data_IF_776014916308
#
_entry.id   IF_776014916308
#
_cell.length_a   1.000
_cell.length_b   1.000
_cell.length_c   1.000
_cell.angle_alpha   90.00
_cell.angle_beta   90.00
_cell.angle_gamma   90.00
#
_symmetry.space_group_name_H-M   'P 1'
#
loop_
_entity.id
_entity.type
_entity.pdbx_description
1 polymer ?
#
# COMPACT_ATOMS: atom_id res chain seq x y z
N UNK A 1 -6.39 -11.04 -25.75
CA UNK A 1 -6.00 -10.22 -24.78
C UNK A 1 -6.76 -10.44 -23.04
N UNK A 2 -6.29 -10.76 -21.87
CA UNK A 2 -7.01 -11.23 -20.97
C UNK A 2 -7.93 -9.81 -20.22
N UNK A 3 -9.19 -9.88 -20.37
CA UNK A 3 -9.89 -9.10 -19.39
C UNK A 3 -9.58 -8.12 -18.36
N UNK A 4 -9.56 -6.93 -18.34
CA UNK A 4 -8.91 -6.54 -17.09
C UNK A 4 -9.34 -7.39 -15.85
N UNK A 5 -11.02 -7.25 -16.15
CA UNK A 5 -11.48 -8.09 -15.06
C UNK A 5 -11.15 -9.29 -14.29
N UNK A 6 -10.29 -10.16 -15.35
CA UNK A 6 -9.74 -11.51 -15.04
C UNK A 6 -8.39 -11.17 -14.75
N UNK A 7 -7.79 -10.01 -14.59
CA UNK A 7 -6.74 -9.70 -14.33
C UNK A 7 -7.19 -9.48 -12.15
N UNK A 8 -8.27 -8.93 -11.97
CA UNK A 8 -8.83 -8.36 -11.02
C UNK A 8 -9.10 -9.53 -9.80
N UNK A 9 -9.55 -10.67 -10.71
CA UNK A 9 -9.64 -11.84 -10.08
C UNK A 9 -8.39 -12.73 -9.98
N UNK A 10 -7.33 -12.56 -10.92
CA UNK A 10 -5.97 -13.41 -10.43
C UNK A 10 -5.08 -12.71 -9.45
N UNK A 11 -5.38 -11.17 -9.47
CA UNK A 11 -4.56 -10.76 -7.99
C UNK A 11 -5.48 -10.91 -6.97
N UNK A 12 -6.73 -11.16 -6.99
CA UNK A 12 -7.49 -11.45 -5.73
C UNK A 12 -6.96 -13.24 -5.28
N UNK A 13 -6.57 -13.67 -6.32
CA UNK A 13 -6.13 -15.00 -6.00
C UNK A 13 -4.78 -15.35 -4.95
N UNK A 14 -3.85 -13.98 -5.76
CA UNK A 14 -2.37 -13.98 -5.44
C UNK A 14 -2.33 -13.47 -3.79
N UNK A 15 -3.40 -12.30 -3.76
CA UNK A 15 -3.68 -11.69 -1.83
C UNK A 15 -4.10 -13.28 -1.15
N UNK A 16 -4.60 -14.57 -1.62
CA UNK A 16 -4.75 -15.45 -0.64
C UNK A 16 -3.59 -16.09 -0.24
N UNK A 17 -2.34 -16.16 -1.17
CA UNK A 17 -1.17 -16.36 -0.57
C UNK A 17 -0.38 -15.79 -0.69
N UNK A 18 -0.14 -14.65 0.29
CA UNK A 18 1.27 -13.51 -0.17
C UNK A 18 2.23 -14.53 0.29
N UNK A 19 3.71 -14.22 -0.57
CA UNK A 19 4.91 -14.95 -0.37
C UNK A 19 5.15 -13.82 0.63
N UNK A 20 6.21 -14.16 1.60
CA UNK A 20 7.77 -13.59 2.04
C UNK A 20 8.50 -14.56 2.16
N UNK A 21 9.42 -13.90 1.12
CA UNK A 21 10.61 -14.85 1.24
C UNK A 21 11.88 -14.02 1.37
N UNK A 22 13.05 -14.37 1.77
CA UNK A 22 14.55 -13.44 1.83
C UNK A 22 15.15 -13.30 0.49
N UNK A 23 14.44 -13.57 -0.50
CA UNK A 23 14.74 -13.89 -1.81
C UNK A 23 14.03 -12.11 -2.60
N UNK A 24 13.14 -11.63 -1.62
CA UNK A 24 12.66 -10.58 -2.08
C UNK A 24 13.22 -9.29 -1.32
N UNK A 25 14.36 -9.46 -0.95
CA UNK A 25 15.61 -8.77 -0.64
C UNK A 25 17.08 -9.04 -1.26
N UNK A 26 16.94 -9.91 -2.20
CA UNK A 26 18.33 -10.55 -3.05
C UNK A 26 18.55 -8.82 -3.88
N UNK A 27 19.68 -8.68 -3.95
CA UNK A 27 19.90 -7.51 -4.89
C UNK A 27 19.67 -7.73 -6.12
N UNK A 28 20.03 -9.10 -7.07
CA UNK A 28 19.99 -9.51 -8.04
C UNK A 28 19.19 -11.07 -8.44
N UNK A 29 17.77 -10.43 -8.07
CA UNK A 29 16.42 -11.51 -8.51
C UNK A 29 16.70 -11.73 -9.74
N UNK A 30 16.54 -13.26 -10.11
CA UNK A 30 16.96 -13.29 -11.70
C UNK A 30 15.58 -13.25 -11.90
N UNK A 31 13.88 -12.42 -11.54
CA UNK A 31 12.96 -12.47 -12.22
C UNK A 31 12.45 -11.38 -11.77
N UNK A 32 13.00 -9.93 -12.09
CA UNK A 32 12.56 -8.53 -11.47
C UNK A 32 10.58 -8.67 -11.71
N UNK A 33 10.39 -8.94 -12.81
CA UNK A 33 8.92 -8.97 -12.93
C UNK A 33 7.79 -9.33 -11.57
N UNK A 34 8.43 -11.22 -11.43
CA UNK A 34 8.07 -11.90 -10.41
C UNK A 34 8.45 -11.20 -8.69
N UNK A 35 9.71 -10.47 -9.13
CA UNK A 35 9.79 -9.99 -7.40
C UNK A 35 8.87 -8.80 -7.35
N UNK A 36 8.49 -8.05 -8.63
CA UNK A 36 7.52 -6.99 -8.59
C UNK A 36 6.17 -7.21 -7.86
N UNK A 37 5.71 -8.61 -8.83
CA UNK A 37 4.30 -8.92 -8.01
C UNK A 37 4.47 -9.27 -6.43
N UNK A 38 5.97 -10.16 -6.27
CA UNK A 38 5.90 -10.38 -4.97
C UNK A 38 5.62 -9.31 -3.91
N UNK A 39 6.51 -8.15 -3.91
CA UNK A 39 6.19 -7.26 -3.29
C UNK A 39 4.88 -6.46 -3.59
N UNK A 40 4.45 -6.34 -3.93
CA UNK A 40 2.73 -5.49 -4.98
C UNK A 40 1.80 -6.04 -4.14
N UNK A 41 1.80 -7.39 -3.95
CA UNK A 41 0.66 -8.48 -3.19
C UNK A 41 0.57 -8.41 -1.43
N UNK A 42 2.00 -8.35 -1.55
CA UNK A 42 2.81 -8.21 -0.01
C UNK A 42 2.55 -6.87 0.96
N UNK A 43 2.55 -5.76 0.03
CA UNK A 43 2.41 -3.89 -0.17
C UNK A 43 0.67 -4.30 0.04
N UNK A 44 -0.06 -4.66 -1.07
CA UNK A 44 -1.49 -4.85 -0.56
C UNK A 44 -2.04 -5.64 0.63
N UNK A 45 -1.13 -6.74 0.94
CA UNK A 45 -2.01 -7.54 1.98
C UNK A 45 -1.37 -6.70 3.23
N UNK A 46 -0.02 -5.87 3.94
CA UNK A 46 0.34 -5.37 4.59
C UNK A 46 -0.83 -4.31 4.61
N UNK A 47 -1.27 -3.28 3.59
CA UNK A 47 -2.17 -2.25 3.80
C UNK A 47 -3.45 -2.54 4.28
N UNK A 48 -4.18 -3.55 3.78
CA UNK A 48 -5.41 -4.22 4.00
C UNK A 48 -5.00 -4.36 5.76
N UNK A 49 -4.33 -5.34 6.04
CA UNK A 49 -3.99 -5.58 7.80
C UNK A 49 -4.02 -4.81 8.70
N UNK A 50 -2.91 -3.19 7.89
CA UNK A 50 -2.93 -2.32 8.63
C UNK A 50 -4.21 -1.23 9.21
N UNK A 51 -4.94 -1.60 7.88
CA UNK A 51 -6.60 -0.91 7.89
C UNK A 51 -7.33 -1.31 9.07
N UNK A 52 -7.68 -2.90 8.80
CA UNK A 52 -8.49 -3.48 9.28
C UNK A 52 -7.84 -3.41 10.84
N UNK A 53 -6.47 -3.53 11.29
CA UNK A 53 -6.36 -3.15 12.76
C UNK A 53 -6.97 -2.15 13.49
N UNK A 54 -6.21 -1.28 12.70
CA UNK A 54 -7.49 0.18 12.94
C UNK A 54 -8.43 0.32 13.38
N UNK A 55 -8.92 -0.39 11.92
CA UNK A 55 -10.91 -0.88 12.76
C UNK A 55 -11.24 -1.03 13.58
N UNK A 56 -10.20 -2.61 13.82
CA UNK A 56 -10.68 -3.08 15.33
C UNK A 56 -10.70 -2.20 16.29
N UNK A 57 -9.82 -1.44 16.53
CA UNK A 57 -9.55 -0.58 17.49
C UNK A 57 -10.44 0.64 17.59
N UNK A 58 -10.56 1.14 16.70
CA UNK A 58 -11.88 1.92 16.64
C UNK A 58 -12.99 1.52 16.85
N UNK A 59 -13.62 0.46 16.61
CA UNK A 59 -14.74 0.06 16.53
C UNK A 59 -14.84 -0.58 18.44
N UNK A 60 -13.39 -1.11 18.71
CA UNK A 60 -13.87 -1.60 20.14
C UNK A 60 -14.00 0.10 21.17
N UNK A 61 -13.26 0.64 20.54
CA UNK A 61 -13.28 2.43 21.01
C UNK A 61 -14.59 3.01 21.13
N UNK A 62 -15.29 2.95 19.60
CA UNK A 62 -17.19 3.14 19.85
C UNK A 62 -17.67 2.74 20.73
N UNK A 63 -17.69 1.00 20.28
CA UNK A 63 -18.59 0.30 21.55
C UNK A 63 -18.61 0.98 22.43
N UNK A 64 -17.41 1.15 23.64
CA UNK A 64 -17.24 1.60 24.77
C UNK A 64 -18.00 2.64 24.86
N UNK A 65 -18.00 3.30 24.04
CA UNK A 65 -18.78 4.66 24.13
C UNK A 65 -20.10 4.37 23.48
N UNK A 66 -20.78 3.61 22.96
CA UNK A 66 -22.28 3.21 22.73
C UNK A 66 -22.45 4.17 21.17
N UNK A 67 -21.57 4.46 20.56
CA UNK A 67 -22.24 5.60 19.62
C UNK A 67 -22.10 4.67 18.28
N UNK A 68 -23.24 3.85 17.48
CA UNK A 68 -23.58 3.29 16.79
C UNK A 68 -23.44 4.10 15.45
N UNK A 69 -24.11 5.45 15.18
CA UNK A 69 -24.18 5.93 14.23
C UNK A 69 -22.06 6.53 13.72
N UNK A 70 -21.22 6.67 14.95
CA UNK A 70 -20.13 6.95 14.64
C UNK A 70 -19.34 5.31 14.03
N UNK A 71 -19.38 4.41 14.67
CA UNK A 71 -19.06 3.20 14.29
C UNK A 71 -19.10 2.71 12.83
N UNK A 72 -21.08 3.23 11.99
CA UNK A 72 -20.94 2.84 11.11
C UNK A 72 -19.80 3.78 10.15
N UNK A 73 -20.19 4.66 10.12
CA UNK A 73 -19.35 6.07 9.42
C UNK A 73 -18.21 5.70 9.35
N UNK A 74 -16.99 4.92 10.22
CA UNK A 74 -15.76 4.32 10.51
C UNK A 74 -15.98 3.22 9.70
N UNK A 75 -16.86 1.91 9.52
CA UNK A 75 -17.31 0.95 8.66
C UNK A 75 -17.23 1.38 7.17
N UNK A 76 -17.73 2.65 7.04
CA UNK A 76 -17.75 2.98 5.59
C UNK A 76 -16.33 3.73 4.70
N UNK A 77 -15.69 4.20 5.77
CA UNK A 77 -14.46 4.95 5.33
C UNK A 77 -13.80 4.11 5.26
N UNK A 78 -13.67 3.00 5.93
CA UNK A 78 -12.94 1.64 5.94
C UNK A 78 -12.92 0.97 4.78
N UNK A 79 -14.00 0.49 4.44
CA UNK A 79 -14.45 0.02 3.29
C UNK A 79 -13.65 0.64 1.98
N UNK A 80 -14.20 2.20 1.84
CA UNK A 80 -13.08 2.77 0.72
C UNK A 80 -11.81 2.94 1.05
N UNK A 81 -11.24 2.79 1.95
CA UNK A 81 -10.07 3.04 2.13
C UNK A 81 -9.43 1.73 1.60
N UNK A 82 -10.29 0.97 2.24
CA UNK A 82 -9.39 -1.07 1.74
C UNK A 82 -9.72 -0.90 -0.20
N UNK A 83 -10.51 -0.54 -0.19
CA UNK A 83 -10.99 -0.49 -1.93
C UNK A 83 -9.80 0.06 -2.50
N UNK A 84 -9.44 0.97 -2.23
CA UNK A 84 -8.37 2.33 -2.61
C UNK A 84 -6.89 1.72 -2.42
N UNK A 85 -6.49 1.07 -1.51
CA UNK A 85 -5.43 -0.31 -1.41
C UNK A 85 -5.32 -0.37 -2.09
N UNK A 86 -6.86 -1.64 -2.31
CA UNK A 86 -6.67 -2.42 -3.84
C UNK A 86 -6.40 -2.19 -5.22
N UNK A 87 -7.32 -1.10 -5.26
CA UNK A 87 -6.85 -0.78 -6.15
C UNK A 87 -5.70 0.46 -7.03
N UNK A 88 -4.80 0.47 -6.08
CA UNK A 88 -3.95 1.06 -5.76
C UNK A 88 -2.79 0.37 -5.90
N UNK A 89 -2.58 -0.88 -5.62
CA UNK A 89 -1.78 -1.96 -5.64
C UNK A 89 -2.27 -2.82 -7.14
N UNK A 90 -3.13 -2.63 -7.69
CA UNK A 90 -3.55 -3.90 -8.77
C UNK A 90 -3.02 -2.71 -10.27
N UNK A 91 -3.73 -1.82 -10.26
CA UNK A 91 -3.00 -0.95 -10.94
C UNK A 91 -1.92 -0.87 -11.64
N UNK A 92 -0.85 -0.82 -10.56
CA UNK A 92 0.43 -0.62 -10.93
C UNK A 92 0.83 -2.91 -11.29
N UNK A 93 0.41 -3.21 -10.86
CA UNK A 93 0.87 -4.56 -11.25
C UNK A 93 0.58 -5.29 -12.15
N UNK A 94 -0.95 -4.19 -12.64
CA UNK A 94 -1.59 -4.81 -14.15
C UNK A 94 -0.55 -4.57 -15.02
N UNK A 95 -0.40 -3.25 -15.30
CA UNK A 95 0.44 -2.55 -16.09
C UNK A 95 1.86 -3.09 -15.93
N UNK A 96 2.52 -3.39 -15.09
CA UNK A 96 4.09 -3.62 -15.21
C UNK A 96 3.69 -5.82 -15.14
N UNK A 97 3.34 -6.00 -14.75
CA UNK A 97 3.00 -7.65 -14.82
C UNK A 97 2.10 -8.40 -16.22
N UNK A 98 0.99 -7.51 -16.47
CA UNK A 98 0.35 -8.42 -17.87
C UNK A 98 0.73 -7.47 -18.95
N UNK A 99 0.58 -6.07 -18.75
CA UNK A 99 0.27 -5.12 -20.10
C UNK A 99 2.23 -4.72 -20.66
N UNK A 100 2.98 -5.89 -19.78
CA UNK A 100 4.99 -5.20 -19.76
C UNK A 100 5.01 -3.89 -19.63
N UNK A 101 4.05 -2.96 -19.00
CA UNK A 101 4.75 -1.72 -19.21
C UNK A 101 3.63 -0.94 -19.91
N UNK A 102 3.45 0.17 -19.49
CA UNK A 102 2.71 0.99 -20.44
C UNK A 102 4.27 2.10 -20.93
N UNK A 103 4.52 2.04 -22.17
CA UNK A 103 6.23 3.22 -22.75
C UNK A 103 7.27 2.45 -21.48
N UNK A 104 7.92 1.28 -21.77
CA UNK A 104 8.72 0.26 -21.27
C UNK A 104 8.49 -0.38 -19.95
N UNK A 105 9.13 -0.57 -19.28
CA UNK A 105 9.42 -1.21 -17.54
C UNK A 105 8.60 -0.67 -16.97
N UNK A 106 8.66 0.70 -16.91
CA UNK A 106 7.28 1.85 -16.03
C UNK A 106 7.74 1.62 -14.73
N UNK A 107 8.86 0.81 -13.77
CA UNK A 107 8.69 0.55 -12.56
C UNK A 107 9.42 2.00 -11.93
N UNK A 108 9.56 2.89 -12.36
CA UNK A 108 10.24 4.16 -12.03
C UNK A 108 9.24 4.95 -11.53
N UNK A 109 8.39 4.93 -12.63
CA UNK A 109 6.97 6.38 -12.96
C UNK A 109 6.07 5.35 -11.48
N UNK A 110 6.23 4.41 -11.20
CA UNK A 110 4.92 3.23 -10.43
C UNK A 110 5.54 3.67 -8.71
N UNK A 111 6.80 3.41 -8.62
CA UNK A 111 7.80 4.11 -7.89
C UNK A 111 7.39 5.42 -7.46
N UNK A 112 7.58 6.18 -8.22
CA UNK A 112 7.46 7.47 -7.54
C UNK A 112 5.60 7.91 -7.35
N UNK A 113 4.80 7.15 -7.92
CA UNK A 113 3.45 7.38 -7.68
C UNK A 113 2.88 6.48 -5.95
N UNK A 114 3.72 5.50 -6.05
CA UNK A 114 3.69 5.13 -4.47
C UNK A 114 4.24 5.69 -3.55
N UNK A 115 5.41 6.54 -3.50
CA UNK A 115 5.89 7.30 -3.11
C UNK A 115 5.42 8.29 -2.96
N UNK A 116 4.53 9.59 -3.69
CA UNK A 116 4.12 10.61 -3.52
C UNK A 116 2.52 10.58 -2.96
N UNK A 117 2.03 9.04 -3.16
CA UNK A 117 1.01 8.92 -2.49
C UNK A 117 0.86 8.37 -1.31
N UNK A 118 2.22 7.57 -0.73
CA UNK A 118 2.47 8.07 0.43
C UNK A 118 2.44 8.84 1.53
N UNK A 119 3.30 10.09 0.76
CA UNK A 119 3.60 11.21 1.31
C UNK A 119 1.83 12.15 1.51
N UNK A 120 0.75 11.85 0.64
CA UNK A 120 -0.01 12.28 0.44
C UNK A 120 -1.03 11.49 1.46
N UNK A 121 -1.10 10.17 1.49
CA UNK A 121 -2.00 9.75 2.57
C UNK A 121 -1.21 9.60 4.28
N UNK A 122 -0.08 10.19 4.57
CA UNK A 122 0.36 10.32 5.83
C UNK A 122 0.29 11.99 6.37
N UNK A 123 -0.13 12.77 5.08
CA UNK A 123 -0.47 14.15 5.42
C UNK A 123 -2.21 14.03 5.45
N UNK A 124 -3.17 13.36 5.09
CA UNK A 124 -4.45 12.91 5.56
C UNK A 124 -4.57 12.13 6.81
N UNK A 125 -3.80 11.05 6.88
CA UNK A 125 -4.02 10.51 8.12
C UNK A 125 -3.81 11.03 9.35
N UNK A 126 -2.84 12.26 9.49
CA UNK A 126 -2.02 12.67 10.14
C UNK A 126 -3.69 14.17 10.69
N UNK A 127 -4.40 14.51 9.56
CA UNK A 127 -5.43 15.41 9.66
C UNK A 127 -6.92 14.73 10.31
N UNK A 128 -6.88 13.23 9.79
CA UNK A 128 -7.39 12.08 10.49
C UNK A 128 -7.89 12.28 12.25
N UNK A 129 -6.30 11.82 12.18
CA UNK A 129 -6.17 11.41 13.93
C UNK A 129 -6.30 12.94 14.30
N UNK A 130 -5.99 14.36 13.88
CA UNK A 130 -6.22 15.22 14.74
C UNK A 130 -7.39 15.72 14.90
N UNK A 131 -8.20 15.51 13.76
CA UNK A 131 -9.70 15.89 13.83
C UNK A 131 -10.18 14.51 14.86
N UNK A 132 -9.88 13.43 14.66
CA UNK A 132 -10.80 12.26 16.00
C UNK A 132 -10.39 12.95 17.30
N UNK A 133 -9.13 13.44 17.27
CA UNK A 133 -8.71 13.34 18.67
C UNK A 133 -9.06 14.71 19.70
N UNK A 134 -9.75 16.22 18.39
CA UNK A 134 -10.74 16.96 19.21
C UNK A 134 -11.87 16.67 19.12
N UNK A 135 -12.31 15.42 18.58
CA UNK A 135 -13.81 15.03 18.78
C UNK A 135 -13.72 14.46 20.31
N UNK A 136 -12.70 13.57 20.25
CA UNK A 136 -12.49 12.67 21.85
C UNK A 136 -12.73 13.79 23.16
N UNK A 137 -11.79 14.62 22.83
CA UNK A 137 -11.39 15.67 23.84
C UNK A 137 -12.49 16.92 24.07
N UNK A 138 -13.40 16.80 23.21
CA UNK A 138 -14.69 17.91 23.58
C UNK A 138 -15.65 17.63 24.26
N UNK A 139 -15.77 16.51 24.98
CA UNK A 139 -16.67 16.26 26.23
C UNK A 139 -16.79 17.11 26.92
N UNK A 140 -18.00 17.66 27.69
CA UNK A 140 -17.84 18.82 28.32
C UNK A 140 -16.93 18.77 29.68
N UNK A 141 -16.16 19.62 29.59
CA UNK A 141 -15.37 20.02 30.98
C UNK A 141 -14.09 19.52 31.61
N UNK A 142 -13.93 18.47 30.35
CA UNK A 142 -12.00 18.02 30.68
C UNK A 142 -11.21 18.74 30.01
N UNK A 143 -9.99 18.93 30.41
CA UNK A 143 -8.81 19.90 30.45
C UNK A 143 -8.47 18.36 28.84
N UNK A 144 -7.93 19.68 28.29
CA UNK A 144 -7.39 18.61 26.82
C UNK A 144 -6.07 17.86 27.42
N UNK A 145 -5.89 16.84 27.73
CA UNK A 145 -5.20 16.24 27.52
C UNK A 145 -4.43 15.87 26.62
N UNK A 146 -3.50 16.53 25.86
CA UNK A 146 -2.25 16.13 24.99
C UNK A 146 -1.83 14.72 24.77
N UNK A 147 -2.00 13.80 25.83
CA UNK A 147 -1.31 12.06 25.34
C UNK A 147 -1.91 12.10 23.81
N UNK A 148 -1.34 12.68 23.18
CA UNK A 148 -1.76 11.83 21.97
C UNK A 148 -1.00 10.04 22.14
N UNK A 149 -1.84 9.02 22.07
CA UNK A 149 -1.35 7.82 22.27
C UNK A 149 -0.06 7.73 21.27
N UNK A 150 1.01 7.36 21.72
CA UNK A 150 2.17 6.97 20.51
C UNK A 150 1.49 5.84 19.43
N UNK A 151 0.57 4.74 20.32
CA UNK A 151 -0.11 3.88 19.59
C UNK A 151 -1.08 4.78 18.37
N UNK A 152 -1.53 5.52 18.11
CA UNK A 152 -1.99 6.53 17.26
C UNK A 152 -0.74 6.96 15.82
N UNK A 153 0.16 7.13 16.33
CA UNK A 153 1.25 7.27 15.29
C UNK A 153 2.02 5.86 14.67
N UNK A 154 1.33 4.64 15.07
CA UNK A 154 2.50 3.67 14.80
C UNK A 154 1.69 3.55 13.32
N UNK A 155 0.53 3.51 13.06
CA UNK A 155 -0.02 3.38 11.27
C UNK A 155 0.66 3.61 10.88
N UNK A 156 0.17 4.97 10.72
CA UNK A 156 1.00 6.30 9.62
C UNK A 156 2.33 5.69 9.31
N UNK A 157 3.14 5.51 10.37
CA UNK A 157 4.30 5.41 10.38
C UNK A 157 4.75 3.71 9.59
N UNK A 158 4.27 2.42 9.83
CA UNK A 158 3.72 1.30 9.40
C UNK A 158 3.60 1.45 7.90
N UNK A 159 2.55 2.26 7.31
CA UNK A 159 2.36 2.45 5.76
C UNK A 159 3.67 3.11 5.20
N UNK A 160 4.19 3.92 5.76
CA UNK A 160 5.48 4.71 5.21
C UNK A 160 6.49 3.83 4.76
N UNK A 161 6.68 3.01 5.91
CA UNK A 161 7.55 1.65 6.07
C UNK A 161 7.35 0.97 4.40
N UNK A 162 5.86 0.55 4.41
CA UNK A 162 5.89 -0.59 3.63
C UNK A 162 5.69 0.52 2.14
N UNK A 163 5.32 1.46 1.77
CA UNK A 163 5.83 2.47 0.26
C UNK A 163 7.29 2.52 0.34
N UNK A 164 7.89 2.99 0.99
CA UNK A 164 9.09 2.40 1.37
C UNK A 164 9.53 1.36 0.54
N UNK A 165 9.29 0.04 1.18
CA UNK A 165 10.47 -0.91 0.53
C UNK A 165 9.67 -0.98 -0.76
N UNK A 166 8.14 -0.68 -1.13
CA UNK A 166 7.59 -0.94 -2.73
C UNK A 166 8.32 0.04 -3.06
N UNK A 167 8.58 1.22 -2.87
CA UNK A 167 9.74 2.01 -4.11
C UNK A 167 11.17 1.66 -3.86
N UNK A 168 11.83 0.55 -3.44
CA UNK A 168 12.86 0.16 -3.36
C UNK A 168 12.68 -1.15 -4.61
N UNK A 169 11.92 -1.99 -4.29
CA UNK A 169 11.64 -2.94 -5.10
C UNK A 169 11.22 -2.51 -6.62
N UNK A 170 10.66 -1.09 -6.61
CA UNK A 170 10.20 -0.84 -7.75
C UNK A 170 11.92 -0.37 -8.79
N UNK A 171 12.39 0.70 -8.28
CA UNK A 171 13.55 0.75 -8.06
C UNK A 171 14.70 -0.21 -8.31
N UNK A 172 14.95 -0.93 -7.93
CA UNK A 172 15.83 -1.97 -7.97
C UNK A 172 15.45 -2.90 -9.35
N UNK A 173 13.90 -3.13 -9.49
CA UNK A 173 13.59 -3.89 -10.50
C UNK A 173 13.94 -3.05 -12.08
N UNK A 174 13.57 -1.63 -12.02
CA UNK A 174 13.75 -0.64 -13.26
C UNK A 174 15.69 -1.04 -13.76
N UNK A 175 16.54 -0.93 -12.15
CA UNK A 175 17.73 -0.76 -12.68
C UNK A 175 18.32 -1.90 -13.92
N UNK A 176 17.48 -2.70 -13.31
CA UNK A 176 18.07 -4.64 -13.91
C UNK A 176 17.41 -4.63 -15.12
N UNK A 177 16.34 -4.12 -15.39
CA UNK A 177 15.50 -3.91 -16.59
C UNK A 177 16.11 -3.36 -17.90
N UNK A 178 17.05 -2.19 -17.40
CA UNK A 178 17.91 -0.93 -18.07
C UNK A 178 19.14 -1.80 -18.34
N UNK A 179 19.87 -2.55 -17.30
CA UNK A 179 21.06 -3.37 -17.55
C UNK A 179 20.80 -4.70 -18.58
N UNK A 180 19.49 -5.16 -18.68
CA UNK A 180 19.39 -6.00 -19.41
C UNK A 180 19.63 -5.65 -21.12
N UNK A 181 18.51 -4.43 -21.32
CA UNK A 181 18.89 -3.96 -22.22
C UNK A 181 19.62 -3.59 -22.92
N UNK A 182 21.02 -3.07 -22.03
CA UNK A 182 22.27 -3.02 -22.44
C UNK A 182 23.20 -3.55 -23.21
N UNK A 183 22.82 -5.01 -22.15
CA UNK A 183 23.41 -6.68 -22.60
C UNK A 183 23.23 -7.19 -23.69
N UNK A 184 22.01 -6.71 -24.29
CA UNK A 184 20.94 -7.51 -25.40
C UNK A 184 21.61 -6.65 -26.23
N UNK A 185 21.70 -5.26 -26.24
CA UNK A 185 22.11 -4.49 -27.13
C UNK A 185 23.29 -5.06 -28.56
N UNK A 186 24.22 -5.44 -28.48
CA UNK A 186 25.43 -5.92 -29.27
C UNK A 186 24.95 -7.24 -29.45
N UNK A 187 24.32 -8.08 -29.43
CA UNK A 187 23.90 -9.09 -30.03
C UNK A 187 22.68 -9.48 -31.05
N UNK A 188 22.03 -8.17 -31.25
CA UNK A 188 21.18 -7.70 -32.55
C UNK A 188 21.91 -7.11 -33.35
N UNK A 189 23.28 -6.78 -33.73
CA UNK A 189 23.86 -5.94 -34.05
C UNK A 189 24.86 -7.16 -35.29
N UNK A 190 24.91 -8.26 -35.09
CA UNK A 190 25.72 -9.28 -35.41
C UNK A 190 25.17 -10.22 -35.82
#
# INVERSE_FOLDING_TARGET
MASYRDSMVEYGQLLRSPKLDLSMFDLNPPDPKQLFQDWSVLHCVSRLFCGLSFLVVLAISELNNFDIPGAISFLIVALGVSMYAFLLSHLPWHCVVKRSGCCGPGYILWGLVYLLGSVFMLEKWYHLLLMGGRIILTGDGMEPRHHFSTSLALGPFLFGIADLFMFIACFQASQRARARETLAAPLLDS
#
